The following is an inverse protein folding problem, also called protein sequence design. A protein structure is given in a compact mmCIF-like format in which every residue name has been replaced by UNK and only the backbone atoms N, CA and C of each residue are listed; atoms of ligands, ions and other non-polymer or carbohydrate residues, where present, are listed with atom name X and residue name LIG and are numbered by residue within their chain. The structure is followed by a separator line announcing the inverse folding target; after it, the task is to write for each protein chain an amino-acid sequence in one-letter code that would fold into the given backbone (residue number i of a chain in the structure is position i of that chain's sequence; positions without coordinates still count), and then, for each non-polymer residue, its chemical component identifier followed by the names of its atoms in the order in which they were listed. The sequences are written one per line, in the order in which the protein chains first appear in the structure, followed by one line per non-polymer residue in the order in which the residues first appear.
data_IF_430490447483
#
_entry.id   IF_430490447483
#
_cell.length_a   1.000
_cell.length_b   1.000
_cell.length_c   1.000
_cell.angle_alpha   90.00
_cell.angle_beta   90.00
_cell.angle_gamma   90.00
#
_symmetry.space_group_name_H-M   'P 1'
#
loop_
_entity.id
_entity.type
_entity.pdbx_description
1 polymer ?
#
# COMPACT_ATOMS: atom_id res chain seq x y z
N UNK A 1 3.58 2.93 -10.35
CA UNK A 1 3.69 1.37 -10.54
C UNK A 1 3.45 0.99 -12.28
N UNK A 2 1.57 1.08 -12.09
CA UNK A 2 0.99 0.82 -13.36
C UNK A 2 1.04 2.02 -14.67
N UNK A 3 1.29 3.07 -14.40
CA UNK A 3 1.35 4.25 -15.28
C UNK A 3 2.66 4.00 -16.16
N UNK A 4 3.99 2.92 -15.50
CA UNK A 4 5.00 2.77 -16.65
C UNK A 4 4.86 1.47 -17.02
N UNK A 5 4.37 1.08 -16.95
CA UNK A 5 3.71 -0.25 -17.80
C UNK A 5 2.45 -0.02 -18.44
N UNK A 6 1.57 1.14 -18.60
CA UNK A 6 0.73 1.30 -18.95
C UNK A 6 0.88 2.19 -20.34
N UNK A 7 2.53 2.95 -19.90
CA UNK A 7 2.74 4.04 -20.31
C UNK A 7 2.18 5.04 -20.47
N UNK A 8 1.39 5.59 -19.49
CA UNK A 8 0.13 6.76 -19.16
C UNK A 8 1.23 7.22 -18.16
N UNK A 9 2.45 8.45 -18.83
CA UNK A 9 3.16 9.61 -17.93
C UNK A 9 2.88 10.85 -18.17
N UNK A 10 1.49 10.98 -18.46
CA UNK A 10 1.22 12.29 -18.78
C UNK A 10 0.51 12.41 -17.60
N UNK A 11 0.32 13.79 -16.85
CA UNK A 11 -0.58 14.51 -15.88
C UNK A 11 -1.78 15.35 -16.46
N UNK A 12 -2.44 14.99 -15.82
CA UNK A 12 -3.67 16.01 -15.98
C UNK A 12 -3.89 16.46 -17.66
N UNK A 13 -3.38 15.88 -18.44
CA UNK A 13 -3.92 15.45 -20.11
C UNK A 13 -4.76 14.46 -20.42
N UNK A 14 -5.46 13.61 -19.70
CA UNK A 14 -6.17 12.40 -19.24
C UNK A 14 -8.02 12.98 -19.64
N UNK A 15 -7.76 14.20 -19.95
CA UNK A 15 -8.91 14.38 -20.45
C UNK A 15 -9.36 15.59 -21.09
N UNK A 16 -9.55 15.82 -22.12
CA UNK A 16 -9.45 16.72 -23.50
C UNK A 16 -10.83 16.96 -23.90
N UNK A 17 -11.96 16.22 -22.89
CA UNK A 17 -13.70 16.33 -22.77
C UNK A 17 -13.86 17.08 -22.08
N UNK A 18 -15.29 18.11 -23.00
CA UNK A 18 -16.24 18.50 -22.14
C UNK A 18 -16.67 17.69 -20.27
N UNK A 19 -16.63 17.99 -19.45
CA UNK A 19 -16.70 17.47 -18.36
C UNK A 19 -18.05 17.69 -17.98
N UNK A 20 -19.18 18.20 -18.75
CA UNK A 20 -20.60 18.45 -19.00
C UNK A 20 -20.97 17.64 -19.76
N UNK A 21 -20.43 16.37 -20.76
CA UNK A 21 -20.73 16.30 -21.33
C UNK A 21 -21.46 14.56 -21.00
N UNK A 22 -22.33 13.65 -20.87
CA UNK A 22 -22.31 12.80 -20.77
C UNK A 22 -22.14 11.68 -21.82
N UNK A 23 -21.89 11.79 -22.69
CA UNK A 23 -21.18 11.54 -24.05
C UNK A 23 -19.76 11.02 -23.77
N UNK A 24 -19.05 12.02 -22.95
CA UNK A 24 -17.63 12.20 -23.09
C UNK A 24 -16.87 10.89 -21.60
N UNK A 25 -18.15 10.45 -21.14
CA UNK A 25 -18.22 9.27 -20.04
C UNK A 25 -17.38 7.88 -20.59
N UNK A 26 -18.15 8.09 -21.94
CA UNK A 26 -17.61 6.45 -23.15
C UNK A 26 -16.48 6.93 -23.56
N UNK A 27 -15.71 7.76 -23.79
CA UNK A 27 -14.30 7.80 -24.21
C UNK A 27 -13.32 7.16 -23.23
N UNK A 28 -12.43 6.74 -23.92
CA UNK A 28 -11.29 5.86 -23.22
C UNK A 28 -10.00 7.18 -23.21
N UNK A 29 -9.84 7.26 -22.25
CA UNK A 29 -8.43 8.07 -21.73
C UNK A 29 -7.39 7.65 -21.37
N UNK A 30 -6.39 7.78 -21.97
CA UNK A 30 -5.04 7.08 -21.84
C UNK A 30 -4.77 6.00 -22.73
N UNK A 31 -3.62 5.26 -22.41
CA UNK A 31 -3.29 3.72 -22.91
C UNK A 31 -4.37 3.17 -22.20
N UNK A 32 -5.13 1.87 -23.03
CA UNK A 32 -5.57 1.15 -22.41
C UNK A 32 -4.66 0.07 -21.31
N UNK A 33 -4.91 -0.76 -20.32
CA UNK A 33 -4.50 -1.62 -19.64
C UNK A 33 -3.36 -2.58 -20.18
N UNK A 34 -2.32 -3.07 -20.23
CA UNK A 34 -1.54 -3.71 -20.27
C UNK A 34 -2.31 -5.37 -19.66
N UNK A 35 -2.63 -5.04 -18.73
CA UNK A 35 -2.54 -6.32 -17.95
C UNK A 35 -3.96 -6.42 -17.73
N UNK A 36 -5.08 -7.69 -17.88
CA UNK A 36 -6.21 -7.16 -17.73
C UNK A 36 -6.69 -7.17 -16.26
N UNK A 37 -7.45 -6.48 -15.98
CA UNK A 37 -7.95 -5.77 -14.65
C UNK A 37 -8.05 -7.19 -13.50
N UNK A 38 -8.97 -8.47 -14.53
CA UNK A 38 -9.20 -9.63 -13.49
C UNK A 38 -7.96 -10.02 -12.79
N UNK A 39 -7.03 -9.97 -13.18
CA UNK A 39 -5.40 -10.85 -13.10
C UNK A 39 -5.19 -10.22 -12.09
N UNK A 40 -4.95 -9.05 -12.28
CA UNK A 40 -4.22 -7.92 -10.76
C UNK A 40 -5.59 -8.62 -9.40
N UNK A 41 -6.67 -8.23 -10.20
CA UNK A 41 -7.74 -7.90 -8.99
C UNK A 41 -7.55 -9.75 -8.37
N UNK A 42 -7.46 -10.75 -8.95
CA UNK A 42 -7.41 -12.25 -8.47
C UNK A 42 -6.09 -12.06 -7.86
N UNK A 43 -5.22 -11.82 -8.14
CA UNK A 43 -3.63 -12.13 -7.51
C UNK A 43 -3.84 -10.93 -5.78
N UNK A 44 -4.08 -9.82 -6.19
CA UNK A 44 -4.14 -8.77 -5.30
C UNK A 44 -5.69 -9.69 -3.75
N UNK A 45 -6.79 -10.00 -4.53
CA UNK A 45 -7.62 -10.64 -4.42
C UNK A 45 -7.23 -11.85 -2.87
N UNK A 46 -6.69 -12.81 -3.88
CA UNK A 46 -6.00 -14.07 -3.20
C UNK A 46 -4.84 -13.34 -1.92
N UNK A 47 -3.96 -12.83 -2.10
CA UNK A 47 -3.12 -11.97 -1.09
C UNK A 47 -3.85 -11.65 0.06
N UNK A 48 -4.95 -11.21 -0.17
CA UNK A 48 -5.55 -10.24 0.91
C UNK A 48 -6.29 -11.15 1.60
N UNK A 49 -7.03 -12.59 0.41
CA UNK A 49 -7.66 -13.67 1.46
C UNK A 49 -6.74 -14.17 2.36
N UNK A 50 -5.45 -14.63 2.18
CA UNK A 50 -4.16 -15.29 2.31
C UNK A 50 -4.03 -14.59 4.01
N UNK A 51 -3.80 -13.41 3.68
CA UNK A 51 -3.87 -12.61 4.88
C UNK A 51 -4.63 -12.69 5.88
N UNK A 52 -5.93 -12.08 5.76
CA UNK A 52 -7.35 -12.10 6.08
C UNK A 52 -7.63 -13.43 6.74
N UNK A 53 -7.15 -14.47 6.58
CA UNK A 53 -7.45 -16.15 7.23
C UNK A 53 -6.35 -16.42 8.28
N UNK A 54 -5.33 -15.04 8.74
CA UNK A 54 -4.35 -15.50 9.99
C UNK A 54 -5.09 -15.08 11.32
N UNK A 55 -5.17 -16.10 12.05
CA UNK A 55 -5.42 -15.94 13.63
C UNK A 55 -4.79 -14.88 14.42
N UNK A 56 -6.35 -14.05 14.49
CA UNK A 56 -5.66 -13.03 15.43
C UNK A 56 -6.14 -13.37 17.18
N UNK A 57 -5.19 -13.39 17.64
CA UNK A 57 -4.77 -14.02 19.34
C UNK A 57 -4.83 -12.91 20.31
N UNK A 58 -5.75 -12.70 20.74
CA UNK A 58 -6.33 -11.38 21.70
C UNK A 58 -6.65 -10.50 20.81
N UNK A 59 -7.74 -9.66 21.22
CA UNK A 59 -7.99 -8.08 20.83
C UNK A 59 -6.92 -6.82 20.89
N UNK A 60 -5.62 -7.16 19.88
CA UNK A 60 -4.14 -6.42 20.15
C UNK A 60 -5.02 -5.21 18.99
N UNK A 61 -5.31 -4.35 19.61
CA UNK A 61 -5.43 -3.06 18.41
C UNK A 61 -3.92 -2.78 17.46
N UNK A 62 -3.33 -3.16 18.00
CA UNK A 62 -1.80 -2.50 17.18
C UNK A 62 -2.10 -4.40 15.98
N UNK A 63 -2.78 -5.06 16.56
CA UNK A 63 -2.67 -6.23 15.03
C UNK A 63 -3.81 -5.42 14.07
N UNK A 64 -4.65 -4.97 14.29
CA UNK A 64 -5.82 -4.78 13.67
C UNK A 64 -5.53 -3.26 13.22
N UNK A 65 -4.74 -2.53 13.34
CA UNK A 65 -4.01 -1.29 12.59
C UNK A 65 -2.92 -1.62 11.51
N UNK A 66 -2.08 -2.45 12.28
CA UNK A 66 -1.30 -3.39 10.88
C UNK A 66 -2.19 -4.32 10.03
N UNK A 67 -2.89 -4.36 10.17
CA UNK A 67 -3.54 -4.67 8.93
C UNK A 67 -4.60 -4.08 8.18
N UNK A 68 -4.77 -3.47 8.82
CA UNK A 68 -5.55 -1.44 8.06
C UNK A 68 -4.72 -1.03 7.10
N UNK A 69 -3.03 -0.94 7.69
CA UNK A 69 -1.83 -0.54 7.03
C UNK A 69 -1.72 -1.33 5.73
N UNK A 70 -1.76 -2.80 5.78
CA UNK A 70 -0.88 -3.63 4.91
C UNK A 70 -1.79 -3.42 4.07
N UNK A 71 -3.80 -3.04 4.13
CA UNK A 71 -4.56 -3.44 3.10
C UNK A 71 -4.45 -1.92 2.14
N UNK A 72 -4.13 -0.96 3.14
CA UNK A 72 -3.51 0.32 2.05
C UNK A 72 -2.66 0.18 1.25
N UNK A 73 -1.32 -0.33 1.37
CA UNK A 73 -0.03 -0.35 1.40
C UNK A 73 -0.76 -1.36 0.01
N UNK A 74 -1.10 -2.39 0.19
CA UNK A 74 -1.47 -3.40 -1.40
C UNK A 74 -2.54 -2.62 -2.23
N UNK A 75 -3.78 -1.92 -1.23
CA UNK A 75 -4.72 -1.00 -2.54
C UNK A 75 -3.54 0.15 -3.12
N UNK A 76 -2.81 0.72 -2.85
CA UNK A 76 -1.73 1.39 -3.59
C UNK A 76 -1.10 1.10 -4.64
N UNK A 77 -0.04 -0.49 -3.88
CA UNK A 77 0.45 -1.13 -4.96
C UNK A 77 -0.58 -1.71 -6.11
N UNK A 78 -1.74 -1.50 -6.00
CA UNK A 78 -2.84 -2.10 -6.96
C UNK A 78 -3.32 -0.81 -8.04
N UNK A 79 -3.32 0.38 -7.02
CA UNK A 79 -3.72 1.32 -7.74
C UNK A 79 -3.25 1.88 -9.14
N UNK A 80 -3.54 1.42 -10.34
CA UNK A 80 -3.17 2.66 -11.30
C UNK A 80 -2.94 4.10 -11.38
N UNK A 81 -3.76 4.83 -10.84
CA UNK A 81 -3.55 6.34 -10.96
C UNK A 81 -3.13 6.54 -9.47
N UNK A 82 -1.99 7.60 -8.96
CA UNK A 82 -1.69 7.60 -7.45
C UNK A 82 -1.42 9.02 -7.53
N UNK A 83 -2.00 9.76 -6.57
CA UNK A 83 -1.64 10.83 -6.34
C UNK A 83 -1.17 11.05 -4.81
N UNK A 84 -0.12 12.13 -5.05
CA UNK A 84 0.68 11.80 -3.39
C UNK A 84 -0.16 12.24 -2.55
N UNK A 85 -1.40 13.13 -2.66
CA UNK A 85 -2.33 13.18 -1.01
C UNK A 85 -2.92 12.09 -0.89
N UNK A 86 -2.85 10.69 -0.92
CA UNK A 86 -3.25 9.42 -0.21
C UNK A 86 -2.11 8.95 0.37
N UNK A 87 -1.24 9.18 0.74
CA UNK A 87 -0.59 9.18 1.79
C UNK A 87 -0.69 9.58 2.93
N UNK A 88 -1.21 11.08 2.76
CA UNK A 88 -1.63 11.44 4.42
C UNK A 88 -2.75 10.47 5.00
N UNK A 89 -3.56 9.71 4.12
CA UNK A 89 -4.24 8.66 4.50
C UNK A 89 -3.33 7.63 5.48
N UNK A 90 -2.53 7.08 5.21
CA UNK A 90 -1.30 6.29 5.55
C UNK A 90 -0.96 6.37 6.85
N UNK A 91 -0.20 7.53 6.90
CA UNK A 91 0.48 8.34 8.20
C UNK A 91 0.00 7.50 9.68
N UNK A 92 -1.05 8.05 9.98
CA UNK A 92 -1.88 7.74 11.10
C UNK A 92 -1.80 6.86 11.84
N UNK A 93 -1.93 5.38 10.62
CA UNK A 93 -1.86 3.62 10.59
C UNK A 93 -0.10 3.29 10.91
N UNK A 94 0.64 3.99 10.30
CA UNK A 94 2.35 4.04 10.48
C UNK A 94 2.78 3.96 11.32
N UNK A 95 2.50 5.45 12.40
CA UNK A 95 2.57 5.45 14.05
C UNK A 95 2.37 4.88 14.59
N UNK A 96 0.95 3.88 14.38
CA UNK A 96 0.53 3.40 15.30
C UNK A 96 0.69 1.78 15.13
N UNK A 97 1.31 1.19 13.69
CA UNK A 97 1.75 0.00 13.71
C UNK A 97 3.21 -0.55 14.01
N UNK A 98 4.03 0.70 13.82
CA UNK A 98 5.18 1.01 13.57
C UNK A 98 6.47 1.24 14.96
N UNK A 99 6.98 1.11 15.58
CA UNK A 99 8.18 2.00 15.73
C UNK A 99 8.08 2.98 15.61
N UNK A 100 7.97 4.49 16.29
CA UNK A 100 8.27 5.93 15.85
C UNK A 100 9.43 5.78 14.77
N UNK A 101 10.32 5.64 15.09
CA UNK A 101 11.85 5.87 14.48
C UNK A 101 11.38 5.62 12.95
N UNK A 102 10.97 3.88 12.87
CA UNK A 102 10.24 3.19 11.75
C UNK A 102 9.34 4.22 10.95
N UNK A 103 8.48 4.57 11.52
CA UNK A 103 7.34 4.95 10.81
C UNK A 103 7.70 6.51 10.01
N UNK A 104 8.41 7.14 10.98
CA UNK A 104 9.22 8.73 10.52
C UNK A 104 9.82 8.37 9.15
N UNK A 105 10.92 7.36 9.43
CA UNK A 105 11.87 7.00 7.86
C UNK A 105 10.64 6.86 6.67
N UNK A 106 9.86 5.99 6.75
CA UNK A 106 8.91 5.86 5.65
C UNK A 106 8.08 6.85 5.13
N UNK A 107 7.72 7.65 6.32
CA UNK A 107 6.87 8.66 6.20
C UNK A 107 7.69 9.41 5.06
N UNK A 108 8.97 9.78 5.63
CA UNK A 108 10.03 10.76 5.26
C UNK A 108 10.45 10.69 3.63
N UNK A 109 10.95 9.58 3.89
CA UNK A 109 11.56 8.72 2.11
C UNK A 109 10.06 9.06 1.33
N UNK A 110 9.74 8.50 1.43
CA UNK A 110 7.83 8.49 0.63
C UNK A 110 7.38 9.86 0.31
N UNK A 111 7.36 10.71 1.41
CA UNK A 111 6.93 11.91 1.00
C UNK A 111 8.10 13.04 0.17
N UNK A 112 9.74 12.82 0.77
CA UNK A 112 10.87 13.38 -0.45
C UNK A 112 10.78 12.78 -1.68
N UNK A 113 10.05 11.07 -2.40
CA UNK A 113 10.04 10.83 -3.43
C UNK A 113 8.80 11.55 -4.15
N UNK A 114 7.72 11.74 -3.30
CA UNK A 114 6.81 12.15 -3.82
C UNK A 114 6.85 13.59 -4.00
N UNK A 115 7.48 14.72 -3.73
CA UNK A 115 7.88 15.64 -3.53
C UNK A 115 8.83 15.76 -5.18
N UNK A 116 9.84 15.24 -4.95
CA UNK A 116 10.82 15.01 -6.04
C UNK A 116 10.15 14.67 -7.68
N UNK A 117 9.11 13.66 -7.46
CA UNK A 117 8.18 13.15 -8.63
C UNK A 117 6.89 14.55 -9.13
N UNK A 118 6.92 15.54 -7.75
CA UNK A 118 5.77 16.81 -7.94
C UNK A 118 6.79 17.52 -9.15
N UNK A 119 7.94 17.91 -8.30
CA UNK A 119 8.70 18.81 -8.82
C UNK A 119 9.72 18.46 -10.62
N UNK A 120 9.64 17.38 -10.68
CA UNK A 120 9.80 16.66 -12.20
C UNK A 120 8.59 17.04 -12.84
N UNK A 121 7.22 16.44 -12.52
CA UNK A 121 6.18 17.10 -13.31
C UNK A 121 5.71 18.16 -13.58
N UNK A 122 5.89 19.38 -12.65
CA UNK A 122 5.57 20.74 -12.74
C UNK A 122 6.88 21.41 -13.89
N UNK A 123 8.02 20.55 -14.08
CA UNK A 123 8.91 21.27 -14.77
C UNK A 123 8.44 20.57 -16.80
N UNK A 124 7.44 19.79 -16.71
CA UNK A 124 7.54 18.89 -17.85
C UNK A 124 8.28 17.99 -18.26
N UNK A 125 9.00 17.56 -17.21
CA UNK A 125 10.07 16.30 -16.98
C UNK A 125 9.57 14.78 -16.91
N UNK A 126 8.85 14.21 -17.71
CA UNK A 126 8.54 13.30 -17.43
C UNK A 126 8.52 12.04 -17.33
N UNK A 127 9.57 12.44 -18.07
CA UNK A 127 10.82 10.48 -17.96
C UNK A 127 11.56 10.65 -16.87
N UNK A 128 11.37 11.47 -15.83
CA UNK A 128 11.78 11.40 -14.49
C UNK A 128 11.22 10.69 -13.51
N UNK A 129 9.68 10.19 -13.84
CA UNK A 129 8.82 9.37 -13.72
C UNK A 129 9.31 8.03 -13.49
N UNK A 130 9.86 7.41 -14.32
CA UNK A 130 11.00 6.33 -14.96
C UNK A 130 11.78 5.83 -13.37
N UNK A 131 12.16 7.05 -12.65
CA UNK A 131 12.73 7.00 -11.82
C UNK A 131 12.40 6.81 -10.47
N UNK A 132 11.35 7.71 -10.19
CA UNK A 132 9.92 8.18 -8.66
C UNK A 132 9.17 7.10 -8.89
N UNK A 133 8.77 6.71 -9.75
CA UNK A 133 7.64 5.83 -9.36
C UNK A 133 8.17 4.03 -9.02
N UNK A 134 9.24 3.51 -9.59
CA UNK A 134 9.95 2.20 -9.13
C UNK A 134 10.66 2.85 -7.86
N UNK A 135 11.45 3.32 -7.21
CA UNK A 135 11.64 4.35 -6.34
C UNK A 135 10.96 4.00 -5.10
N UNK A 136 9.51 4.61 -5.39
CA UNK A 136 8.16 4.40 -4.87
C UNK A 136 7.52 3.42 -4.24
N UNK A 137 7.68 2.62 -5.49
CA UNK A 137 7.09 1.12 -5.93
C UNK A 137 8.12 -0.25 -4.84
N UNK A 138 9.20 0.46 -4.85
CA UNK A 138 10.19 -0.47 -4.04
C UNK A 138 9.53 -0.11 -2.77
N UNK A 139 9.63 1.33 -2.29
CA UNK A 139 9.72 1.53 -0.67
C UNK A 139 8.51 1.39 -0.22
N UNK A 140 7.38 0.98 -1.20
CA UNK A 140 5.96 0.60 -0.40
C UNK A 140 6.24 -1.30 -0.61
N UNK A 141 7.19 -1.54 -1.40
CA UNK A 141 7.36 -3.13 -0.93
C UNK A 141 7.98 -3.84 0.21
N UNK A 142 8.96 -2.68 0.53
CA UNK A 142 9.50 -2.93 2.09
C UNK A 142 8.88 -2.62 2.78
N UNK A 143 8.28 -1.89 2.59
CA UNK A 143 7.51 -1.38 3.96
C UNK A 143 6.12 -2.26 4.31
N UNK A 144 5.53 -2.86 2.97
CA UNK A 144 4.55 -4.41 3.28
C UNK A 144 5.25 -5.71 4.08
N UNK A 145 6.85 -5.68 3.74
CA UNK A 145 7.15 -7.00 4.00
C UNK A 145 7.87 -6.29 5.82
N UNK A 146 7.70 -5.40 5.82
CA UNK A 146 8.53 -4.97 7.44
C UNK A 146 7.10 -5.48 8.32
N UNK A 147 5.72 -4.55 7.94
CA UNK A 147 4.73 -4.74 8.52
C UNK A 147 4.32 -6.28 8.68
N UNK A 148 4.09 -7.23 7.31
CA UNK A 148 3.96 -8.33 7.63
C UNK A 148 5.32 -9.34 8.24
N UNK A 149 6.09 -9.00 8.48
CA UNK A 149 7.32 -9.79 9.50
C UNK A 149 6.86 -9.14 10.61
N UNK A 150 6.85 -7.95 10.83
CA UNK A 150 6.00 -7.84 12.35
C UNK A 150 4.97 -8.37 13.19
N UNK A 151 3.90 -8.44 11.80
CA UNK A 151 2.73 -9.02 12.25
C UNK A 151 3.14 -10.55 12.73
N UNK A 152 3.96 -11.45 11.27
CA UNK A 152 4.45 -12.67 11.92
C UNK A 152 4.74 -12.88 13.33
N UNK A 153 5.49 -12.05 14.01
CA UNK A 153 6.17 -11.85 15.14
C UNK A 153 4.79 -11.61 16.37
N UNK A 154 4.32 -10.66 15.66
CA UNK A 154 3.17 -10.88 16.96
C UNK A 154 2.28 -11.99 16.91
N UNK A 155 2.17 -12.77 16.36
CA UNK A 155 1.45 -13.73 16.26
C UNK A 155 1.79 -14.84 16.97
N UNK A 156 3.52 -14.77 16.72
CA UNK A 156 4.27 -16.03 17.52
C UNK A 156 4.28 -15.98 18.65
N UNK A 157 4.54 -14.74 19.59
CA UNK A 157 4.30 -14.64 20.18
C UNK A 157 3.06 -14.88 21.42
N UNK A 158 1.88 -13.99 20.69
CA UNK A 158 0.71 -14.35 20.90
C UNK A 158 0.84 -15.76 21.40
N UNK A 159 0.83 -16.48 20.62
CA UNK A 159 0.67 -18.29 20.93
C UNK A 159 1.75 -18.74 21.41
N UNK A 160 2.58 -18.55 21.91
CA UNK A 160 3.67 -18.92 22.90
C UNK A 160 2.74 -18.94 24.40
N UNK A 161 2.59 -17.34 24.46
CA UNK A 161 1.68 -16.97 25.70
C UNK A 161 0.88 -17.64 26.26
N UNK A 162 -0.01 -18.23 25.16
CA UNK A 162 -1.44 -18.98 25.12
C UNK A 162 -1.26 -20.17 25.38
N UNK A 163 0.16 -21.13 24.51
CA UNK A 163 0.95 -22.03 25.57
C UNK A 163 1.38 -22.08 27.15
N UNK A 164 1.90 -21.46 27.06
CA UNK A 164 2.52 -21.12 28.38
C UNK A 164 1.16 -20.61 29.79
N UNK A 165 0.32 -20.09 29.34
CA UNK A 165 -0.73 -19.68 30.23
C UNK A 165 -1.50 -20.95 30.50
N UNK A 166 -2.12 -21.88 28.86
CA UNK A 166 -2.18 -23.15 29.13
C UNK A 166 -1.69 -23.76 30.52
N UNK A 167 -0.68 -24.38 30.39
CA UNK A 167 -0.13 -25.34 30.99
C UNK A 167 0.21 -24.38 32.51
N UNK A 168 0.24 -23.48 32.70
CA UNK A 168 0.46 -23.19 34.58
C UNK A 168 -1.16 -23.01 34.82
N UNK A 169 -2.65 -23.12 34.57
CA UNK A 169 -3.80 -23.51 34.82
C UNK A 169 -3.97 -25.35 35.06
N UNK A 170 -3.36 -26.06 34.24
CA UNK A 170 -3.07 -27.40 34.21
C UNK A 170 -2.04 -27.79 34.96
N UNK A 171 -1.50 -27.58 36.03
CA UNK A 171 -0.65 -28.12 36.62
C UNK A 171 -1.18 -28.54 38.38
N UNK A 172 -1.04 -30.01 38.21
CA UNK A 172 -1.88 -30.94 39.24
C UNK A 172 -0.99 -30.41 40.70
N UNK A 173 -1.97 -30.04 41.86
CA UNK A 173 -1.35 -30.03 43.09
C UNK A 173 -0.98 -30.87 43.57
#
# INVERSE_FOLDING_TARGET
MWALLDENLGVGKIYDGNHLDPAAAKTPQGNPPRIPIWLTSLLFGALYLLMWNRPLYDNDLRTIVRFTAITLVLFFLWLRGWSPQWLAMLVPFLLLALPLERAVMYIVVLNFANLVEALLLQRGLDMGLHLTVPMRTLVFLSLLVELGLRSLITTKQAASYAEVGKRRWFRPV
#
